data_IF_463264034330
#
_entry.id   IF_463264034330
#
_cell.length_a   1.000
_cell.length_b   1.000
_cell.length_c   1.000
_cell.angle_alpha   90.00
_cell.angle_beta   90.00
_cell.angle_gamma   90.00
#
_symmetry.space_group_name_H-M   'P 1'
#
loop_
_entity.id
_entity.type
_entity.pdbx_description
1 polymer ?
#
# COMPACT_ATOMS: atom_id res chain seq x y z
N UNK A 1 -8.18 -30.14 -20.51
CA UNK A 1 -6.89 -30.24 -20.55
C UNK A 1 -6.57 -28.97 -19.97
N UNK A 2 -6.51 -28.62 -18.60
CA UNK A 2 -6.45 -27.16 -18.33
C UNK A 2 -4.82 -26.68 -19.23
N UNK A 3 -4.55 -25.76 -19.36
CA UNK A 3 -3.32 -25.28 -20.27
C UNK A 3 -2.77 -24.68 -19.05
N UNK A 4 -1.54 -25.50 -18.27
CA UNK A 4 -0.65 -25.04 -17.33
C UNK A 4 -0.16 -23.75 -17.61
N UNK A 5 -0.68 -22.48 -17.13
CA UNK A 5 0.13 -21.28 -17.93
C UNK A 5 1.21 -21.75 -16.95
N UNK A 6 2.65 -20.81 -17.64
CA UNK A 6 3.75 -21.28 -16.56
C UNK A 6 3.85 -19.46 -15.83
N UNK A 7 4.41 -19.84 -14.38
CA UNK A 7 4.11 -18.92 -13.42
C UNK A 7 5.16 -17.83 -14.16
N UNK A 8 4.01 -16.48 -13.59
CA UNK A 8 5.07 -15.33 -13.72
C UNK A 8 6.09 -14.74 -12.73
N UNK A 9 7.23 -14.98 -12.98
CA UNK A 9 8.70 -14.41 -12.25
C UNK A 9 8.97 -13.68 -12.48
N UNK A 10 9.13 -12.67 -11.01
CA UNK A 10 9.26 -10.69 -11.16
C UNK A 10 10.55 -11.00 -10.69
N UNK A 11 11.93 -12.27 -10.31
CA UNK A 11 13.13 -12.38 -9.87
C UNK A 11 13.16 -13.45 -9.68
N UNK A 12 14.66 -14.32 -9.86
CA UNK A 12 15.26 -15.04 -9.81
C UNK A 12 16.89 -15.29 -9.47
N UNK A 13 17.12 -14.02 -9.61
CA UNK A 13 18.63 -13.35 -9.13
C UNK A 13 19.09 -14.44 -7.73
N UNK A 14 18.65 -14.92 -6.92
CA UNK A 14 19.06 -15.30 -5.61
C UNK A 14 18.42 -17.03 -5.87
N UNK A 15 17.90 -17.69 -6.89
CA UNK A 15 18.15 -18.86 -7.27
C UNK A 15 16.48 -19.47 -6.71
N UNK A 16 15.77 -18.44 -6.25
CA UNK A 16 14.16 -18.70 -5.57
C UNK A 16 13.53 -17.36 -6.68
N UNK A 17 12.42 -18.17 -7.52
CA UNK A 17 11.64 -18.14 -8.04
C UNK A 17 10.57 -17.29 -7.04
N UNK A 18 10.59 -15.90 -7.26
CA UNK A 18 9.94 -14.95 -6.62
C UNK A 18 8.52 -14.58 -7.84
N UNK A 19 7.53 -14.55 -7.08
CA UNK A 19 6.12 -14.70 -7.89
C UNK A 19 5.55 -13.80 -7.27
N UNK A 20 5.99 -12.60 -6.72
CA UNK A 20 5.31 -11.17 -6.47
C UNK A 20 5.95 -10.02 -6.89
N UNK A 21 5.46 -9.01 -7.58
CA UNK A 21 6.23 -7.74 -8.05
C UNK A 21 6.45 -6.90 -7.01
N UNK A 22 7.74 -7.42 -6.00
CA UNK A 22 7.71 -6.41 -4.49
C UNK A 22 8.59 -5.34 -5.10
N UNK A 23 8.08 -4.52 -4.03
CA UNK A 23 8.99 -2.71 -4.14
C UNK A 23 10.45 -2.78 -4.03
N UNK A 24 10.90 -4.22 -3.18
CA UNK A 24 12.46 -4.27 -3.30
C UNK A 24 12.93 -4.46 -4.85
N UNK A 25 12.17 -5.79 -5.39
CA UNK A 25 12.89 -5.86 -6.49
C UNK A 25 12.76 -4.74 -7.80
N UNK A 26 11.65 -3.79 -7.90
CA UNK A 26 11.38 -2.62 -8.62
C UNK A 26 12.17 -1.51 -8.43
N UNK A 27 12.70 -1.40 -6.88
CA UNK A 27 13.91 -0.29 -6.48
C UNK A 27 15.15 -0.54 -6.96
N UNK A 28 15.67 -1.99 -6.64
CA UNK A 28 17.17 -2.50 -7.19
C UNK A 28 17.08 -2.58 -8.34
N UNK A 29 15.79 -2.85 -9.57
CA UNK A 29 16.11 -3.02 -11.32
C UNK A 29 16.24 -1.46 -11.07
N UNK A 30 15.30 -0.38 -10.63
CA UNK A 30 15.32 1.10 -10.99
C UNK A 30 16.59 1.76 -10.75
N UNK A 31 17.23 1.40 -9.47
CA UNK A 31 18.50 2.43 -8.92
C UNK A 31 19.79 1.08 -8.73
N UNK A 32 20.12 -0.07 -9.57
CA UNK A 32 20.55 -0.92 -9.64
C UNK A 32 21.46 -1.01 -8.47
N UNK A 33 20.84 -1.09 -7.47
CA UNK A 33 21.66 -1.14 -6.06
C UNK A 33 20.10 -1.55 -4.95
N UNK A 34 20.70 -1.76 -3.92
CA UNK A 34 19.66 -1.79 -2.40
C UNK A 34 19.12 -0.62 -2.31
N UNK A 35 18.19 -0.64 -1.85
CA UNK A 35 16.96 0.77 -1.48
C UNK A 35 16.53 0.54 -0.11
N UNK A 36 16.79 1.38 1.13
CA UNK A 36 15.96 0.88 2.11
C UNK A 36 15.09 2.27 2.22
N UNK A 37 14.23 2.33 3.08
CA UNK A 37 13.23 3.23 3.67
C UNK A 37 13.59 3.47 4.91
N UNK A 38 13.87 5.14 5.26
CA UNK A 38 14.09 5.41 6.37
C UNK A 38 12.91 6.13 7.03
N UNK A 39 12.39 5.45 8.33
CA UNK A 39 11.51 6.05 8.87
C UNK A 39 11.35 7.40 9.10
N UNK A 40 10.91 8.23 9.14
CA UNK A 40 11.10 9.67 9.98
C UNK A 40 9.60 9.79 10.53
N UNK A 41 9.44 10.90 11.27
CA UNK A 41 8.59 11.29 12.33
C UNK A 41 9.08 13.21 11.88
N UNK A 42 7.54 13.29 10.55
CA UNK A 42 8.26 15.15 10.34
C UNK A 42 7.43 16.09 11.41
N UNK A 43 6.51 15.65 12.69
CA UNK A 43 6.41 16.38 13.68
C UNK A 43 4.86 16.30 13.25
N UNK A 44 4.68 16.27 12.32
CA UNK A 44 2.96 16.53 12.51
C UNK A 44 1.73 15.82 12.95
N UNK A 45 0.92 16.51 12.81
CA UNK A 45 -0.85 15.66 13.36
C UNK A 45 -1.68 14.62 12.96
N UNK A 46 -2.60 14.79 13.11
CA UNK A 46 -3.60 13.98 12.55
C UNK A 46 -5.11 14.53 12.83
N UNK A 47 -5.67 15.03 11.65
CA UNK A 47 -6.94 16.18 11.88
C UNK A 47 -8.19 15.37 12.53
N UNK A 48 -8.23 13.79 12.36
CA UNK A 48 -8.74 12.82 13.61
C UNK A 48 -8.15 13.00 15.04
N UNK A 49 -7.10 13.03 15.19
CA UNK A 49 -6.69 13.80 16.80
C UNK A 49 -6.66 15.01 17.04
N UNK A 50 -6.83 16.44 16.42
CA UNK A 50 -6.82 17.42 17.14
C UNK A 50 -8.08 18.17 17.28
N UNK A 51 -8.92 17.19 16.75
CA UNK A 51 -10.45 17.90 16.71
C UNK A 51 -10.96 18.59 15.73
N UNK A 52 -10.43 18.85 14.48
CA UNK A 52 -10.50 19.22 13.21
C UNK A 52 -11.38 18.20 12.17
N UNK A 53 -11.32 17.24 12.64
CA UNK A 53 -12.32 16.11 11.76
C UNK A 53 -12.78 15.28 12.87
N UNK A 54 -12.06 14.63 13.77
CA UNK A 54 -12.23 13.62 15.35
C UNK A 54 -11.81 13.65 15.92
N UNK A 55 -11.94 13.10 17.61
CA UNK A 55 -11.07 12.76 18.49
C UNK A 55 -10.37 11.50 18.99
N UNK A 56 -9.61 11.64 19.46
CA UNK A 56 -8.92 10.18 19.75
C UNK A 56 -8.35 9.50 18.60
N UNK A 57 -8.37 9.72 17.52
CA UNK A 57 -8.11 8.78 16.05
C UNK A 57 -8.46 7.74 15.72
N UNK A 58 -7.83 7.10 14.65
CA UNK A 58 -8.78 5.64 14.44
C UNK A 58 -8.27 4.60 15.30
N UNK A 59 -9.55 3.81 15.30
CA UNK A 59 -9.05 2.63 16.89
C UNK A 59 -7.77 2.35 16.32
N UNK A 60 -7.18 1.80 15.66
CA UNK A 60 -6.02 0.54 15.72
C UNK A 60 -4.99 1.67 15.41
N UNK A 61 -4.84 2.78 15.83
CA UNK A 61 -3.76 3.52 15.78
C UNK A 61 -3.09 3.52 17.27
N UNK A 62 -1.96 3.94 17.53
CA UNK A 62 -1.22 3.65 18.98
C UNK A 62 -0.86 5.48 19.17
N UNK A 63 -0.24 5.61 19.71
CA UNK A 63 -0.17 7.14 20.20
C UNK A 63 1.01 7.37 19.12
N UNK A 64 2.03 6.76 19.02
CA UNK A 64 3.01 7.49 17.95
C UNK A 64 2.49 7.38 16.21
N UNK A 65 0.81 7.20 15.86
CA UNK A 65 0.57 7.37 14.66
C UNK A 65 0.81 6.50 13.41
N UNK A 66 1.21 5.21 14.12
CA UNK A 66 1.76 4.35 13.11
C UNK A 66 3.04 4.58 12.97
N UNK A 67 4.03 5.07 13.37
CA UNK A 67 5.55 5.65 13.95
C UNK A 67 5.77 5.06 14.58
N UNK A 68 5.99 3.38 15.48
CA UNK A 68 6.45 3.21 16.22
C UNK A 68 8.08 3.36 16.10
N UNK A 69 8.35 3.69 15.21
CA UNK A 69 9.84 2.88 14.63
C UNK A 69 10.50 3.97 13.94
N UNK A 70 9.84 5.31 13.67
CA UNK A 70 9.87 6.46 13.20
C UNK A 70 10.93 7.38 14.00
N UNK A 71 12.08 7.61 13.49
CA UNK A 71 13.06 8.29 14.41
C UNK A 71 12.63 9.92 14.05
N UNK A 72 11.98 10.48 15.38
CA UNK A 72 11.80 12.35 15.15
C UNK A 72 12.32 13.11 16.50
N UNK A 73 13.40 13.33 16.36
CA UNK A 73 14.12 14.57 17.05
C UNK A 73 13.30 15.54 17.25
N UNK A 74 12.87 16.02 15.89
CA UNK A 74 12.79 17.37 15.14
C UNK A 74 13.63 17.84 13.83
N UNK A 75 15.08 17.15 14.17
CA UNK A 75 15.59 17.52 12.95
C UNK A 75 15.82 16.42 12.05
N UNK A 76 15.30 16.48 10.80
CA UNK A 76 15.28 15.52 9.37
C UNK A 76 16.42 15.46 9.20
N UNK A 77 17.37 15.85 9.49
CA UNK A 77 19.00 15.48 8.51
C UNK A 77 19.25 14.52 10.18
N UNK A 78 19.25 14.74 11.25
CA UNK A 78 19.66 13.89 12.61
C UNK A 78 18.98 12.45 12.63
N UNK A 79 17.67 12.72 12.22
CA UNK A 79 16.48 11.44 12.09
C UNK A 79 17.43 10.58 10.88
N UNK A 80 17.60 10.83 9.77
CA UNK A 80 17.81 10.47 8.57
C UNK A 80 19.65 9.65 9.27
N UNK A 81 19.88 10.46 9.39
CA UNK A 81 21.47 10.22 9.97
C UNK A 81 21.38 9.02 11.39
N UNK A 82 20.87 9.27 12.22
CA UNK A 82 20.25 7.76 13.53
C UNK A 82 19.73 6.91 12.39
N UNK A 83 18.80 6.47 11.43
CA UNK A 83 18.47 5.91 11.03
C UNK A 83 19.51 5.08 9.83
N UNK A 84 20.17 5.59 9.09
CA UNK A 84 21.45 4.80 8.46
C UNK A 84 22.56 4.23 9.21
N UNK A 85 22.67 4.82 10.45
CA UNK A 85 23.44 4.50 11.31
C UNK A 85 22.99 2.87 12.01
N UNK A 86 21.84 3.31 12.49
CA UNK A 86 20.71 1.66 12.73
C UNK A 86 21.17 0.60 11.60
N UNK A 87 20.97 1.10 10.41
CA UNK A 87 21.05 0.13 9.06
C UNK A 87 22.13 -0.40 8.63
N UNK A 88 23.31 0.69 8.71
CA UNK A 88 24.21 0.39 8.22
C UNK A 88 25.21 -0.79 8.19
N UNK A 89 24.89 -1.64 9.38
CA UNK A 89 25.73 -2.81 9.31
C UNK A 89 25.13 -3.91 8.61
N UNK A 90 23.63 -3.85 8.58
CA UNK A 90 22.81 -4.51 7.67
C UNK A 90 22.93 -4.78 6.13
N UNK A 91 23.31 -3.08 5.62
CA UNK A 91 23.45 -2.69 4.12
C UNK A 91 24.48 -1.70 3.83
N UNK A 92 25.44 -2.10 4.27
CA UNK A 92 26.28 -1.09 4.10
C UNK A 92 26.34 -0.02 2.71
N UNK A 93 25.79 -0.95 1.60
CA UNK A 93 25.90 -0.08 0.10
C UNK A 93 24.82 0.32 -0.07
N UNK A 94 23.84 0.22 0.55
CA UNK A 94 22.40 1.19 0.40
C UNK A 94 21.98 2.31 -0.06
N UNK A 95 21.20 2.73 -0.73
CA UNK A 95 20.27 3.63 -1.19
C UNK A 95 19.32 4.26 -0.33
N UNK A 96 18.66 5.33 -0.19
CA UNK A 96 18.27 5.62 1.40
C UNK A 96 17.09 6.10 0.25
N UNK A 97 15.85 5.88 0.58
CA UNK A 97 14.32 6.91 0.66
C UNK A 97 13.75 7.23 1.94
N UNK A 98 13.81 8.43 1.66
CA UNK A 98 12.92 9.28 3.08
C UNK A 98 11.79 8.75 2.95
N UNK A 99 11.22 8.77 4.27
CA UNK A 99 9.94 8.12 4.66
C UNK A 99 9.12 9.21 5.37
N UNK A 100 8.63 9.28 5.29
CA UNK A 100 7.71 10.16 6.65
C UNK A 100 6.57 9.16 6.59
N UNK A 101 6.33 8.95 7.99
CA UNK A 101 5.06 7.48 8.06
C UNK A 101 4.74 8.13 9.18
N UNK A 102 5.00 9.00 10.28
CA UNK A 102 4.08 8.85 11.56
C UNK A 102 3.18 10.29 11.74
N UNK A 103 1.26 9.70 11.34
CA UNK A 103 0.71 10.45 11.45
C UNK A 103 0.13 11.25 10.11
N UNK A 104 -0.15 12.28 9.73
CA UNK A 104 -0.79 12.75 7.86
C UNK A 104 0.41 13.58 8.12
N UNK A 105 0.91 13.23 6.58
CA UNK A 105 2.23 14.17 6.61
C UNK A 105 2.36 14.72 5.25
N UNK A 106 0.57 15.42 5.34
CA UNK A 106 0.15 16.50 4.36
C UNK A 106 -0.10 17.74 4.83
N UNK A 107 -0.62 17.32 6.33
CA UNK A 107 -1.52 18.01 7.36
C UNK A 107 -1.04 19.08 8.00
N UNK A 108 -0.25 20.30 7.11
CA UNK A 108 0.28 20.84 7.81
C UNK A 108 0.62 22.40 6.34
N UNK A 109 0.52 23.65 6.89
CA UNK A 109 0.68 24.72 5.76
C UNK A 109 2.10 24.39 4.61
N UNK A 110 1.72 24.70 3.55
CA UNK A 110 2.56 24.18 2.39
C UNK A 110 4.40 24.96 2.54
N UNK A 111 4.37 25.64 3.12
CA UNK A 111 5.73 25.85 3.44
C UNK A 111 6.56 25.18 4.26
N UNK A 112 5.68 24.81 5.88
CA UNK A 112 6.21 24.03 6.16
C UNK A 112 6.48 22.37 5.80
N UNK A 113 5.91 22.25 5.00
CA UNK A 113 5.60 21.02 4.44
C UNK A 113 7.25 20.76 3.41
N UNK A 114 7.19 21.75 2.47
CA UNK A 114 7.96 21.66 1.33
C UNK A 114 9.61 22.21 2.37
N UNK A 115 9.70 22.87 3.39
CA UNK A 115 11.16 22.78 4.21
C UNK A 115 11.58 22.10 4.91
N UNK A 116 10.25 20.85 4.97
CA UNK A 116 10.60 19.75 5.75
C UNK A 116 11.24 18.50 4.52
N UNK A 117 10.34 18.12 3.73
CA UNK A 117 10.71 17.38 2.59
C UNK A 117 12.03 17.67 1.87
N UNK A 118 11.77 18.94 1.63
CA UNK A 118 13.44 20.02 0.59
C UNK A 118 14.60 19.04 2.01
N UNK A 119 14.03 19.49 3.20
CA UNK A 119 15.39 19.21 4.01
C UNK A 119 16.00 17.92 3.66
N UNK A 120 15.05 16.76 3.86
CA UNK A 120 15.32 15.13 3.68
C UNK A 120 15.81 15.18 2.23
N UNK A 121 15.63 15.72 1.29
CA UNK A 121 16.39 15.18 -0.29
C UNK A 121 17.49 16.53 -0.55
N UNK A 122 18.22 17.35 0.85
CA UNK A 122 19.44 17.73 0.88
C UNK A 122 20.67 16.55 1.38
N UNK A 123 20.14 15.55 1.55
CA UNK A 123 20.57 14.32 2.82
C UNK A 123 21.50 13.67 1.56
N UNK A 124 22.51 13.83 0.82
CA UNK A 124 23.57 13.26 0.16
C UNK A 124 23.79 11.44 -0.45
N UNK A 125 22.57 10.75 0.66
CA UNK A 125 22.65 9.30 0.66
C UNK A 125 20.83 9.05 0.29
N UNK A 126 19.96 10.20 0.30
CA UNK A 126 18.85 9.94 0.27
C UNK A 126 18.41 10.31 -1.62
N UNK A 127 17.80 8.99 -2.12
CA UNK A 127 17.53 9.12 -3.95
C UNK A 127 16.23 9.23 -3.93
N UNK A 128 14.88 9.30 -3.31
CA UNK A 128 13.63 9.43 -3.19
C UNK A 128 13.08 9.81 -1.59
N UNK A 129 12.09 9.99 -1.76
CA UNK A 129 10.56 10.38 -0.98
C UNK A 129 9.68 9.59 -0.56
N UNK A 130 9.36 8.97 0.19
CA UNK A 130 7.87 8.54 0.36
C UNK A 130 7.14 9.24 1.52
N UNK A 131 5.60 9.76 1.38
CA UNK A 131 4.82 10.87 2.00
C UNK A 131 3.76 9.89 2.50
N UNK A 132 3.40 9.17 3.37
CA UNK A 132 2.25 8.42 4.12
C UNK A 132 1.13 9.64 4.72
N UNK A 133 0.13 9.83 4.25
CA UNK A 133 -1.16 10.67 4.43
C UNK A 133 -2.73 9.98 4.31
N UNK A 134 -3.42 10.98 4.71
CA UNK A 134 -4.65 10.37 4.77
C UNK A 134 -5.10 11.12 3.25
N UNK A 135 -6.70 11.10 2.47
CA UNK A 135 -6.92 10.90 1.75
C UNK A 135 -7.46 12.60 2.23
N UNK A 136 -8.29 12.76 2.59
CA UNK A 136 -8.94 13.85 3.02
C UNK A 136 -7.78 15.24 3.31
N UNK A 137 -6.75 14.81 2.95
CA UNK A 137 -5.43 15.65 3.37
C UNK A 137 -4.89 16.24 2.44
N UNK A 138 -4.98 16.31 1.04
CA UNK A 138 -4.48 16.55 -0.39
C UNK A 138 -5.39 18.18 -0.84
N UNK A 139 -4.96 18.97 -0.22
CA UNK A 139 -5.73 20.10 -0.90
C UNK A 139 -4.96 20.42 -1.83
N UNK A 140 -5.33 21.30 -3.32
CA UNK A 140 -4.65 21.52 -4.12
C UNK A 140 -3.26 22.49 -4.26
N UNK A 141 -3.16 22.99 -3.51
CA UNK A 141 -1.49 23.84 -3.00
C UNK A 141 -0.66 22.94 -2.45
N UNK A 142 -1.16 21.44 -1.84
CA UNK A 142 -0.13 20.26 -1.60
C UNK A 142 0.21 19.42 -2.57
N UNK A 143 -1.04 19.08 -3.30
CA UNK A 143 -0.55 18.53 -4.67
C UNK A 143 0.23 19.04 -5.12
N UNK A 144 0.16 20.42 -5.73
CA UNK A 144 0.76 21.28 -6.62
C UNK A 144 2.23 21.06 -6.02
N UNK A 145 2.67 21.27 -4.64
CA UNK A 145 4.07 21.32 -3.73
C UNK A 145 4.29 19.38 -4.29
N UNK A 146 3.68 18.54 -4.18
CA UNK A 146 3.89 16.97 -4.44
C UNK A 146 4.48 17.01 -5.91
N UNK A 147 3.56 17.39 -6.69
CA UNK A 147 4.06 17.59 -8.28
C UNK A 147 5.46 17.99 -8.52
N UNK A 148 5.63 19.51 -7.83
CA UNK A 148 7.13 19.41 -8.23
C UNK A 148 8.64 19.18 -7.47
N UNK A 149 7.76 18.22 -6.63
CA UNK A 149 9.19 17.24 -5.78
C UNK A 149 9.44 15.76 -7.14
N UNK A 150 7.45 15.44 -8.08
CA UNK A 150 7.79 14.31 -8.35
C UNK A 150 8.42 14.34 -9.42
N UNK A 151 8.56 15.46 -10.21
CA UNK A 151 9.34 16.29 -11.39
C UNK A 151 11.07 16.51 -10.56
N UNK A 152 11.08 16.50 -9.85
CA UNK A 152 12.83 16.55 -9.00
C UNK A 152 13.20 15.21 -8.75
N UNK A 153 12.83 14.47 -8.12
CA UNK A 153 12.96 13.17 -7.21
C UNK A 153 12.11 12.18 -7.36
N UNK A 154 12.67 10.73 -7.59
CA UNK A 154 11.85 10.00 -7.38
C UNK A 154 10.96 9.55 -5.84
N UNK A 155 9.29 9.82 -6.13
CA UNK A 155 8.63 9.90 -5.21
C UNK A 155 7.67 9.17 -5.40
N UNK A 156 6.48 8.26 -3.81
CA UNK A 156 5.04 8.36 -4.05
C UNK A 156 4.60 8.30 -2.85
N UNK A 157 3.53 9.00 -2.95
CA UNK A 157 2.31 9.24 -1.75
C UNK A 157 1.71 7.98 -1.22
N UNK A 158 1.88 7.81 0.32
CA UNK A 158 1.03 6.05 0.11
C UNK A 158 -0.20 6.94 1.14
N UNK A 159 -1.18 6.61 0.86
CA UNK A 159 -2.37 6.73 1.29
C UNK A 159 -2.95 5.86 2.07
N UNK A 160 -3.83 6.01 3.50
CA UNK A 160 -3.88 5.00 4.18
C UNK A 160 -5.31 4.79 3.66
N UNK A 161 -6.29 4.32 2.92
CA UNK A 161 -7.40 4.06 2.86
C UNK A 161 -7.85 2.76 3.69
N UNK A 162 -7.53 1.86 3.96
CA UNK A 162 -7.68 1.05 5.10
C UNK A 162 -8.80 0.09 4.81
N UNK A 163 -9.72 0.32 4.00
CA UNK A 163 -11.13 -0.47 3.83
C UNK A 163 -12.09 0.54 3.04
N UNK A 164 -12.53 -0.21 2.57
CA UNK A 164 -13.98 0.55 1.59
C UNK A 164 -15.19 0.58 2.01
N UNK A 165 -15.43 -0.15 3.01
CA UNK A 165 -16.64 -0.79 3.60
C UNK A 165 -16.95 0.50 4.61
N UNK A 166 -17.70 1.47 4.45
CA UNK A 166 -18.47 2.17 5.21
C UNK A 166 -18.90 2.45 6.55
N UNK A 167 -19.33 1.09 6.81
CA UNK A 167 -19.82 0.68 8.22
C UNK A 167 -18.35 0.25 9.08
N UNK A 168 -17.59 0.05 8.17
CA UNK A 168 -16.18 -0.70 8.99
C UNK A 168 -15.36 0.39 9.89
N UNK A 169 -15.35 1.39 8.13
CA UNK A 169 -14.66 2.80 8.60
C UNK A 169 -15.14 3.95 9.65
N UNK A 170 -16.73 3.68 10.00
CA UNK A 170 -17.70 4.38 10.87
C UNK A 170 -16.77 3.90 11.90
N UNK A 171 -16.86 2.27 12.18
CA UNK A 171 -16.49 1.67 13.70
C UNK A 171 -15.01 1.72 13.51
N UNK A 172 -14.20 2.28 12.94
CA UNK A 172 -12.49 2.12 12.83
C UNK A 172 -12.35 3.85 13.06
N UNK A 173 -13.43 4.18 13.40
CA UNK A 173 -13.27 6.04 13.45
C UNK A 173 -12.38 6.68 12.41
N UNK A 174 -12.50 6.54 11.20
CA UNK A 174 -11.42 6.61 10.25
C UNK A 174 -11.52 8.18 9.89
N UNK A 175 -13.47 8.98 9.72
CA UNK A 175 -13.40 10.48 9.34
C UNK A 175 -12.87 10.59 8.56
N UNK A 176 -12.92 10.05 7.53
CA UNK A 176 -13.27 9.96 5.76
C UNK A 176 -13.73 8.98 5.22
N UNK A 177 -13.82 9.39 3.59
CA UNK A 177 -14.79 8.47 2.99
C UNK A 177 -14.14 7.43 1.74
N UNK A 178 -14.58 6.76 1.50
CA UNK A 178 -14.66 5.97 -0.05
C UNK A 178 -14.02 7.22 -0.95
N UNK A 179 -15.10 7.56 -0.86
CA UNK A 179 -14.97 9.43 -2.24
C UNK A 179 -13.94 10.28 -1.80
N UNK A 180 -13.70 10.77 -0.91
CA UNK A 180 -12.10 11.54 -0.34
C UNK A 180 -11.05 10.36 -0.96
N UNK A 181 -11.24 9.24 -1.19
CA UNK A 181 -9.81 8.39 -1.16
C UNK A 181 -9.68 8.51 -3.25
N UNK A 182 -11.24 8.18 -3.30
CA UNK A 182 -10.99 7.92 -4.46
C UNK A 182 -10.69 9.38 -5.30
N UNK A 183 -11.15 10.67 -5.24
CA UNK A 183 -11.15 11.92 -5.14
C UNK A 183 -9.34 11.89 -5.32
N UNK A 184 -8.75 11.39 -4.10
CA UNK A 184 -7.20 11.51 -3.82
C UNK A 184 -6.32 10.89 -4.93
N UNK A 185 -6.68 10.11 -5.24
CA UNK A 185 -5.88 8.84 -6.20
C UNK A 185 -6.01 9.41 -7.22
N UNK A 186 -7.32 9.76 -7.97
CA UNK A 186 -7.76 10.68 -9.31
C UNK A 186 -6.39 12.18 -9.07
N UNK A 187 -6.74 13.12 -8.25
CA UNK A 187 -6.04 13.82 -8.11
C UNK A 187 -4.68 14.00 -8.51
N UNK A 188 -3.69 12.94 -7.68
CA UNK A 188 -2.40 12.39 -7.57
C UNK A 188 -1.72 11.93 -8.90
N UNK A 189 -2.83 11.10 -9.56
CA UNK A 189 -2.63 10.52 -10.58
C UNK A 189 -2.06 11.97 -11.59
N UNK A 190 -3.28 12.19 -11.87
CA UNK A 190 -3.05 12.95 -13.08
C UNK A 190 -2.61 14.01 -12.84
N UNK A 191 -1.53 14.21 -12.00
CA UNK A 191 -0.09 15.21 -12.03
C UNK A 191 1.02 14.04 -11.92
N UNK A 192 0.97 12.39 -12.49
CA UNK A 192 1.84 11.81 -12.17
C UNK A 192 2.82 11.49 -11.66
N UNK A 193 2.04 11.82 -10.07
CA UNK A 193 2.26 11.35 -9.05
C UNK A 193 1.83 10.29 -8.78
N UNK A 194 3.04 8.89 -8.34
CA UNK A 194 2.74 7.55 -7.99
C UNK A 194 1.84 7.41 -6.58
N UNK A 195 0.98 6.54 -6.45
CA UNK A 195 -0.03 6.06 -5.25
C UNK A 195 0.13 4.80 -4.72
N UNK A 196 0.31 4.76 -3.73
CA UNK A 196 0.86 3.42 -2.78
C UNK A 196 -0.68 3.41 -1.59
N UNK A 197 -1.65 2.46 -1.90
CA UNK A 197 -2.59 2.58 -1.12
C UNK A 197 -2.46 1.35 0.24
N UNK A 198 -2.79 1.90 1.12
CA UNK A 198 -3.35 1.09 2.64
C UNK A 198 -4.38 0.31 2.63
N UNK A 199 -4.07 -0.89 2.65
CA UNK A 199 -5.30 -1.88 3.32
C UNK A 199 -5.18 -2.50 4.57
N UNK A 200 -5.80 -2.80 5.62
CA UNK A 200 -5.54 -3.51 6.66
C UNK A 200 -6.81 -4.50 6.25
N UNK A 201 -6.55 -5.87 6.46
CA UNK A 201 -6.97 -6.80 6.46
C UNK A 201 -7.38 -7.59 7.80
N UNK A 202 -8.69 -8.25 8.13
CA UNK A 202 -8.90 -8.46 9.82
C UNK A 202 -9.36 -7.48 10.27
N UNK A 203 -10.01 -6.35 9.72
CA UNK A 203 -10.84 -5.13 10.56
C UNK A 203 -12.11 -6.04 11.44
N UNK A 204 -12.75 -5.64 12.28
CA UNK A 204 -13.87 -6.20 12.80
C UNK A 204 -15.11 -5.99 11.85
N UNK A 205 -15.77 -7.37 11.71
CA UNK A 205 -16.52 -7.56 11.29
C UNK A 205 -16.43 -7.78 9.53
N UNK A 206 -15.44 -7.36 9.21
CA UNK A 206 -15.14 -7.71 7.75
C UNK A 206 -15.12 -9.03 7.08
N UNK A 207 -15.82 -10.00 6.17
CA UNK A 207 -15.60 -10.81 5.58
C UNK A 207 -14.49 -11.31 4.58
N UNK A 208 -13.51 -12.27 4.15
CA UNK A 208 -12.81 -12.63 3.34
C UNK A 208 -13.29 -12.12 2.10
N UNK A 209 -14.58 -11.81 1.59
CA UNK A 209 -15.08 -11.25 0.21
C UNK A 209 -14.77 -10.08 0.35
N UNK A 210 -15.21 -9.15 1.46
CA UNK A 210 -15.36 -7.98 1.74
C UNK A 210 -13.72 -6.92 1.10
N UNK A 211 -12.77 -7.79 1.98
CA UNK A 211 -11.02 -7.51 2.02
C UNK A 211 -10.76 -7.77 0.57
N UNK A 212 -11.46 -8.51 -0.01
CA UNK A 212 -10.60 -8.82 -1.40
C UNK A 212 -11.24 -7.64 -2.32
N UNK A 213 -12.88 -7.60 -1.98
CA UNK A 213 -13.27 -6.26 -2.59
C UNK A 213 -12.78 -5.64 -2.67
N UNK A 214 -12.33 -4.90 -1.06
CA UNK A 214 -11.09 -3.94 -1.16
C UNK A 214 -9.83 -3.87 -2.30
N UNK A 215 -9.44 -4.76 -2.09
CA UNK A 215 -8.29 -5.01 -3.25
C UNK A 215 -8.38 -4.95 -4.44
N UNK A 216 -9.84 -5.37 -4.82
CA UNK A 216 -10.14 -5.38 -6.32
C UNK A 216 -10.31 -3.88 -6.69
N UNK A 217 -10.95 -3.14 -5.78
CA UNK A 217 -11.20 -1.80 -5.58
C UNK A 217 -9.90 -0.42 -6.23
N UNK A 218 -8.94 -0.85 -5.34
CA UNK A 218 -8.05 -0.68 -5.06
C UNK A 218 -7.12 -0.04 -6.72
N UNK A 219 -6.72 -1.85 -6.94
CA UNK A 219 -6.10 -2.30 -8.10
C UNK A 219 -7.02 -1.59 -9.24
N UNK A 220 -8.17 -1.38 -9.71
CA UNK A 220 -8.79 -0.32 -10.46
C UNK A 220 -8.57 1.02 -10.89
N UNK A 221 -8.08 1.20 -9.58
CA UNK A 221 -7.66 3.30 -9.82
C UNK A 221 -6.28 3.28 -10.07
N UNK A 222 -6.28 2.51 -11.05
CA UNK A 222 -4.43 2.59 -11.74
C UNK A 222 -3.19 3.18 -10.56
N UNK A 223 -3.64 2.43 -9.51
CA UNK A 223 -2.15 2.27 -8.17
C UNK A 223 -0.45 2.37 -8.74
N UNK A 224 -0.18 2.74 -8.03
CA UNK A 224 1.82 2.23 -8.55
C UNK A 224 2.01 0.85 -7.55
N UNK A 225 1.30 1.44 -6.20
CA UNK A 225 1.66 0.07 -5.28
C UNK A 225 0.50 0.29 -4.15
N UNK A 226 0.61 -1.44 -3.47
CA UNK A 226 -0.43 -1.82 -2.51
C UNK A 226 0.59 -2.40 -1.27
N UNK A 227 -0.15 -1.67 0.03
CA UNK A 227 0.58 -2.40 0.96
C UNK A 227 -1.16 -3.21 2.08
N UNK A 228 -0.66 -4.40 2.43
CA UNK A 228 -1.82 -5.31 2.64
C UNK A 228 -1.18 -5.84 4.41
N UNK A 229 -2.04 -4.86 5.15
CA UNK A 229 -1.10 -4.95 6.60
C UNK A 229 -2.46 -6.10 6.84
N UNK A 230 -2.30 -6.92 8.27
CA UNK A 230 -2.41 -8.09 8.85
C UNK A 230 -3.17 -6.78 9.92
N UNK A 231 -4.27 -6.62 10.20
CA UNK A 231 -4.89 -6.23 11.51
C UNK A 231 -4.06 -6.36 12.60
N UNK A 232 -3.31 -6.03 13.84
CA UNK A 232 -2.80 -6.57 15.07
C UNK A 232 -3.57 -5.55 16.08
N UNK A 233 -3.77 -6.33 17.28
CA UNK A 233 -4.29 -5.44 18.51
C UNK A 233 -2.97 -5.22 19.61
N UNK A 234 -2.44 -3.36 19.42
CA UNK A 234 -2.00 -3.46 20.05
C UNK A 234 -1.92 -2.46 21.44
N UNK A 235 -1.21 -2.88 22.26
CA UNK A 235 -1.05 -1.93 23.41
C UNK A 235 -1.23 -0.26 23.39
N UNK A 236 -2.29 0.19 23.98
CA UNK A 236 -1.97 1.47 23.83
C UNK A 236 -3.67 2.55 22.68
N UNK A 237 -3.61 1.05 21.66
CA UNK A 237 -4.88 1.67 21.05
C UNK A 237 -5.94 1.75 21.43
N UNK A 238 -7.03 2.62 21.48
CA UNK A 238 -8.05 2.86 21.61
C UNK A 238 -8.76 1.45 21.50
N UNK A 239 -8.47 0.49 20.65
CA UNK A 239 -9.23 -1.16 20.17
C UNK A 239 -8.69 -1.38 21.37
N UNK A 240 -7.54 -1.51 21.97
CA UNK A 240 -7.62 -2.34 23.21
C UNK A 240 -8.42 -2.38 24.41
N UNK A 241 -8.89 -1.07 24.28
CA UNK A 241 -10.50 -1.08 25.60
C UNK A 241 -11.35 -1.79 25.19
N UNK A 242 -11.84 -1.53 23.42
CA UNK A 242 -13.10 -1.45 23.15
C UNK A 242 -13.23 -2.99 22.60
N UNK A 243 -12.57 -3.50 22.36
CA UNK A 243 -12.32 -5.24 21.79
C UNK A 243 -11.03 -5.94 22.45
N UNK A 244 -10.90 -5.82 23.66
CA UNK A 244 -10.12 -6.48 24.33
C UNK A 244 -8.93 -7.77 23.90
N UNK A 245 -10.54 -8.99 23.47
CA UNK A 245 -10.30 -10.46 23.04
C UNK A 245 -10.19 -10.47 21.69
N UNK A 246 -10.17 -8.90 21.01
CA UNK A 246 -10.20 -9.12 19.61
C UNK A 246 -9.35 -9.50 18.43
N UNK A 247 -9.38 -11.18 17.78
CA UNK A 247 -8.30 -11.72 17.18
C UNK A 247 -8.62 -11.76 15.77
N UNK A 248 -7.93 -10.83 14.91
CA UNK A 248 -7.87 -10.88 13.23
C UNK A 248 -7.95 -12.09 12.49
N UNK A 249 -7.02 -13.21 12.96
CA UNK A 249 -6.94 -14.33 12.35
C UNK A 249 -6.55 -15.65 13.16
N UNK A 250 -7.15 -16.34 13.02
CA UNK A 250 -7.15 -17.81 13.57
C UNK A 250 -5.66 -18.76 13.75
N UNK A 251 -4.86 -18.30 12.49
CA UNK A 251 -3.67 -19.00 12.08
C UNK A 251 -2.75 -18.31 11.15
N UNK A 252 -1.47 -18.76 10.71
CA UNK A 252 -0.54 -18.23 10.06
C UNK A 252 -1.22 -18.94 8.43
N UNK A 253 -1.86 -20.23 8.39
CA UNK A 253 -2.45 -20.55 7.35
C UNK A 253 -3.84 -19.77 6.66
N UNK A 254 -4.57 -18.89 7.40
CA UNK A 254 -5.64 -18.32 7.16
C UNK A 254 -5.42 -17.72 6.44
N UNK A 255 -4.80 -16.82 7.63
CA UNK A 255 -3.66 -15.49 6.63
C UNK A 255 -3.29 -15.88 5.61
N UNK A 256 -2.08 -16.50 5.58
CA UNK A 256 -1.55 -17.32 3.94
C UNK A 256 -2.58 -16.80 2.93
N UNK A 257 -3.57 -18.08 2.96
CA UNK A 257 -4.59 -18.26 1.90
C UNK A 257 -5.33 -16.82 1.56
N UNK A 258 -5.74 -16.17 2.61
CA UNK A 258 -6.63 -14.46 2.03
C UNK A 258 -5.14 -14.17 1.32
N UNK A 259 -4.18 -14.43 1.99
CA UNK A 259 -3.28 -13.02 1.75
C UNK A 259 -3.04 -13.17 -0.36
N UNK A 260 -2.92 -14.71 -0.34
CA UNK A 260 -2.68 -15.75 -1.46
C UNK A 260 -3.83 -14.89 -2.80
N UNK A 261 -4.68 -15.30 -2.14
CA UNK A 261 -6.03 -14.72 -3.17
C UNK A 261 -5.93 -13.23 -3.54
N UNK A 262 -5.27 -12.94 -2.41
CA UNK A 262 -5.39 -10.85 -2.72
C UNK A 262 -4.57 -10.71 -3.78
N UNK A 263 -3.26 -11.39 -3.67
CA UNK A 263 -1.77 -11.55 -4.71
C UNK A 263 -2.62 -11.81 -5.85
N UNK A 264 -3.14 -12.94 -6.48
CA UNK A 264 -3.84 -13.28 -7.38
C UNK A 264 -5.04 -12.24 -8.06
N UNK A 265 -5.18 -11.70 -7.42
CA UNK A 265 -6.42 -10.63 -7.81
C UNK A 265 -5.23 -9.09 -8.21
N UNK A 266 -3.97 -8.55 -7.48
CA UNK A 266 -3.81 -7.55 -7.93
C UNK A 266 -2.28 -7.63 -9.07
N UNK A 267 -2.82 -6.91 -10.01
CA UNK A 267 -2.21 -6.69 -11.41
C UNK A 267 -0.44 -6.52 -11.27
N UNK A 268 -0.08 -7.43 -12.45
CA UNK A 268 1.27 -7.69 -12.23
C UNK A 268 2.25 -6.03 -12.50
N UNK A 269 1.50 -5.34 -12.62
CA UNK A 269 2.34 -4.11 -12.95
C UNK A 269 2.47 -3.23 -11.46
N UNK A 270 1.36 -3.97 -10.44
CA UNK A 270 1.09 -2.86 -9.40
C UNK A 270 2.52 -3.84 -8.14
N UNK A 271 3.32 -2.78 -7.94
CA UNK A 271 4.20 -3.13 -6.56
C UNK A 271 3.48 -3.62 -5.15
N UNK A 272 3.86 -4.65 -4.61
CA UNK A 272 3.60 -4.83 -3.27
C UNK A 272 4.54 -4.20 -2.19
N UNK A 273 4.54 -3.42 -1.36
CA UNK A 273 5.10 -3.20 -0.38
C UNK A 273 5.21 -3.62 1.13
N UNK A 274 4.38 -4.19 1.61
CA UNK A 274 4.14 -5.42 2.47
C UNK A 274 2.73 -6.15 2.42
N UNK A 275 3.14 -6.99 2.84
CA UNK A 275 2.03 -8.52 2.66
C UNK A 275 2.05 -8.98 4.31
N UNK A 276 2.35 -8.42 5.64
CA UNK A 276 2.34 -8.72 6.85
C UNK A 276 2.15 -7.59 7.75
N UNK A 277 1.89 -8.05 8.81
CA UNK A 277 1.63 -7.18 10.71
C UNK A 277 2.87 -6.38 10.40
N UNK A 278 3.16 -5.84 11.41
CA UNK A 278 4.76 -5.20 11.67
C UNK A 278 4.83 -4.51 13.04
N UNK A 279 4.01 -5.08 13.69
CA UNK A 279 3.83 -4.72 15.55
C UNK A 279 4.80 -5.12 16.19
N UNK A 280 5.02 -4.07 17.32
CA UNK A 280 6.52 -4.26 18.47
C UNK A 280 6.01 -5.77 18.86
N UNK A 281 6.92 -6.53 19.27
CA UNK A 281 6.68 -7.82 19.79
C UNK A 281 6.13 -7.44 21.23
N UNK A 282 6.31 -6.48 21.76
CA UNK A 282 6.20 -5.25 23.32
C UNK A 282 4.95 -4.85 23.33
N UNK A 283 4.24 -4.24 22.62
CA UNK A 283 3.45 -3.84 22.40
C UNK A 283 1.70 -5.22 21.37
N UNK A 284 2.30 -5.72 20.91
CA UNK A 284 1.36 -7.05 20.45
C UNK A 284 0.44 -7.48 21.54
N UNK A 285 -1.12 -7.49 21.31
CA UNK A 285 -2.01 -8.21 21.97
C UNK A 285 -2.29 -9.90 21.22
N UNK A 286 -2.91 -9.08 19.94
CA UNK A 286 -2.98 -10.56 19.11
C UNK A 286 -2.86 -10.33 17.59
N UNK A 287 -3.14 -10.94 16.47
CA UNK A 287 -2.68 -12.36 16.72
C UNK A 287 -1.44 -12.86 17.33
N UNK A 288 -1.22 -13.44 18.83
CA UNK A 288 0.21 -13.48 19.22
C UNK A 288 1.25 -14.38 18.25
N UNK A 289 0.79 -15.06 16.99
CA UNK A 289 1.92 -15.32 16.19
C UNK A 289 2.40 -14.22 14.94
N UNK A 290 2.09 -12.76 15.25
CA UNK A 290 2.25 -12.20 13.71
C UNK A 290 3.68 -11.86 14.30
N UNK A 291 4.17 -11.56 15.31
CA UNK A 291 5.63 -11.69 15.31
C UNK A 291 6.50 -12.15 14.36
N UNK A 292 6.17 -13.54 13.99
CA UNK A 292 6.76 -14.49 13.25
C UNK A 292 7.00 -14.05 11.91
N UNK A 293 7.07 -13.16 11.35
CA UNK A 293 7.26 -12.37 10.37
C UNK A 293 8.03 -13.55 9.04
N UNK A 294 8.96 -13.84 9.31
CA UNK A 294 9.70 -14.44 8.57
C UNK A 294 9.12 -16.19 8.42
N UNK A 295 8.62 -16.35 9.16
CA UNK A 295 7.89 -17.77 8.97
C UNK A 295 6.33 -17.45 8.04
N UNK A 296 5.66 -16.50 8.08
CA UNK A 296 4.93 -16.02 7.28
C UNK A 296 4.99 -15.87 6.05
N UNK A 297 5.82 -14.59 5.53
CA UNK A 297 6.61 -14.55 4.44
C UNK A 297 7.14 -15.78 3.60
N UNK A 298 7.74 -16.72 4.36
CA UNK A 298 8.25 -17.81 3.81
C UNK A 298 7.07 -19.15 3.46
N UNK A 299 5.72 -18.50 4.47
CA UNK A 299 4.53 -20.08 4.17
C UNK A 299 4.31 -19.30 3.06
N UNK A 300 3.72 -18.40 2.64
CA UNK A 300 3.06 -17.25 1.28
C UNK A 300 4.10 -17.62 0.14
N UNK A 301 5.12 -17.96 -0.10
CA UNK A 301 5.82 -17.86 -1.13
C UNK A 301 6.03 -19.44 -1.24
N UNK A 302 6.40 -20.21 -0.05
CA UNK A 302 6.36 -21.63 -0.41
C UNK A 302 4.53 -22.42 -0.62
N UNK A 303 3.44 -21.44 -0.82
CA UNK A 303 2.62 -21.99 -1.03
C UNK A 303 2.16 -21.38 -2.06
N UNK A 304 2.61 -20.19 -2.59
CA UNK A 304 2.80 -19.72 -3.94
C UNK A 304 2.89 -21.11 -4.82
N UNK A 305 4.38 -21.57 -4.57
CA UNK A 305 4.36 -22.39 -5.50
C UNK A 305 4.04 -23.72 -5.29
N UNK A 306 3.69 -24.08 -4.37
CA UNK A 306 2.74 -25.52 -4.30
C UNK A 306 1.89 -25.41 -5.04
N UNK A 307 0.92 -24.47 -5.15
CA UNK A 307 -0.24 -24.19 -5.96
C UNK A 307 -0.36 -23.50 -7.60
N UNK A 308 1.35 -23.89 -7.38
CA UNK A 308 1.60 -23.16 -8.65
C UNK A 308 0.79 -21.66 -9.27
N UNK A 309 0.54 -20.82 -7.79
CA UNK A 309 0.15 -19.50 -8.23
C UNK A 309 1.31 -18.54 -8.38
N UNK A 310 0.67 -17.04 -8.55
CA UNK A 310 1.64 -15.67 -8.47
C UNK A 310 0.57 -14.78 -8.62
N UNK A 311 1.23 -13.39 -8.59
CA UNK A 311 0.55 -11.97 -8.28
C UNK A 311 0.03 -12.12 -9.97
N UNK A 312 -1.33 -11.29 -9.94
CA UNK A 312 -2.28 -11.31 -10.94
C UNK A 312 -2.89 -12.05 -12.05
N UNK A 313 -2.24 -13.42 -11.19
CA UNK A 313 -2.99 -15.03 -11.85
C UNK A 313 -5.04 -14.53 -12.43
N UNK A 314 -5.27 -14.19 -11.81
CA UNK A 314 -6.92 -14.13 -12.27
C UNK A 314 -7.00 -12.50 -12.49
N UNK A 315 -6.23 -11.47 -12.21
CA UNK A 315 -6.05 -10.44 -13.07
C UNK A 315 -6.16 -10.29 -14.22
N UNK A 316 -5.15 -10.85 -15.06
CA UNK A 316 -4.79 -11.15 -16.35
C UNK A 316 -6.04 -11.82 -17.07
N UNK A 317 -6.49 -12.94 -16.46
CA UNK A 317 -8.29 -13.74 -16.77
C UNK A 317 -8.76 -12.83 -17.19
N UNK A 318 -9.16 -12.07 -16.10
CA UNK A 318 -10.17 -10.98 -16.80
C UNK A 318 -9.92 -9.94 -17.59
N UNK A 319 -8.69 -9.58 -17.54
CA UNK A 319 -8.61 -8.76 -18.66
C UNK A 319 -8.43 -9.35 -20.59
N UNK A 320 -8.07 -10.60 -20.30
CA UNK A 320 -8.05 -11.20 -21.42
C UNK A 320 -9.81 -11.41 -21.76
N UNK A 321 -10.53 -11.99 -21.00
CA UNK A 321 -12.25 -11.74 -20.91
C UNK A 321 -12.77 -10.99 -21.66
N UNK A 322 -12.34 -9.76 -20.92
CA UNK A 322 -12.83 -8.44 -21.45
C UNK A 322 -12.89 -8.40 -22.83
N UNK A 323 -10.84 -8.58 -23.26
CA UNK A 323 -10.72 -8.01 -25.12
C UNK A 323 -11.54 -9.32 -25.72
N UNK A 324 -11.25 -10.32 -24.97
CA UNK A 324 -12.57 -11.35 -25.82
C UNK A 324 -13.84 -10.89 -26.05
N UNK A 325 -14.63 -10.23 -25.11
CA UNK A 325 -15.52 -9.46 -25.02
C UNK A 325 -16.21 -8.90 -26.12
N UNK A 326 -14.93 -7.66 -26.41
CA UNK A 326 -15.05 -6.52 -27.20
C UNK A 326 -14.86 -7.05 -28.48
N UNK A 327 -14.03 -8.05 -29.01
CA UNK A 327 -13.95 -8.84 -30.14
C UNK A 327 -15.01 -9.55 -30.69
N UNK A 328 -15.68 -9.85 -29.70
CA UNK A 328 -16.92 -10.89 -30.17
C UNK A 328 -18.17 -9.55 -30.11
N UNK A 329 -18.32 -9.00 -29.71
CA UNK A 329 -19.15 -7.91 -29.84
C UNK A 329 -18.88 -6.88 -31.16
N UNK A 330 -17.24 -6.45 -31.38
CA UNK A 330 -16.71 -6.18 -32.93
C UNK A 330 -17.31 -7.00 -34.07
N UNK A 331 -17.16 -8.34 -34.08
CA UNK A 331 -17.61 -9.64 -34.85
C UNK A 331 -19.30 -9.59 -35.17
N UNK A 332 -19.91 -9.03 -34.29
CA UNK A 332 -21.32 -9.52 -34.79
C UNK A 332 -22.33 -8.14 -35.44
N UNK A 333 -21.29 -7.10 -35.86
CA UNK A 333 -22.07 -5.53 -36.36
C UNK A 333 -21.80 -5.86 -38.52
N UNK A 334 -21.31 -7.19 -38.75
CA UNK A 334 -21.23 -6.83 -40.20
C UNK A 334 -21.46 -8.32 -40.42
N UNK A 335 -22.98 -8.23 -40.55
CA UNK A 335 -24.43 -9.32 -41.66
C UNK A 335 -25.46 -8.90 -41.65
N UNK A 336 -25.84 -7.33 -42.53
CA UNK A 336 -26.93 -7.99 -42.99
C UNK A 336 -26.80 -6.32 -44.20
N UNK A 337 -26.56 -7.58 -45.38
CA UNK A 337 -26.19 -7.09 -46.76
C UNK A 337 -27.85 -6.87 -47.43
N UNK A 338 -28.93 -6.23 -47.32
CA UNK A 338 -29.60 -5.95 -47.79
C UNK A 338 -29.87 -5.27 -49.23
N UNK A 339 -29.28 -6.16 -50.38
CA UNK A 339 -29.45 -5.73 -51.67
C UNK A 339 -31.58 -5.68 -52.42
N UNK A 340 -31.24 -4.38 -52.65
CA UNK A 340 -33.27 -4.19 -52.77
C UNK A 340 -32.61 -3.61 -54.48
N UNK A 341 -33.10 -4.11 -55.51
CA UNK A 341 -33.02 -4.27 -57.20
C UNK A 341 -33.55 -2.75 -57.52
N UNK A 342 -33.18 -1.67 -58.36
CA UNK A 342 -33.47 -0.46 -58.85
C UNK A 342 -34.58 -1.27 -60.52
N UNK A 343 -35.78 -1.45 -60.10
CA UNK A 343 -36.43 -1.18 -61.09
C UNK A 343 -36.86 0.43 -61.80
N UNK A 344 -36.55 0.80 -63.17
CA UNK A 344 -37.11 1.22 -64.12
C UNK A 344 -37.19 2.95 -63.60
#
# INVERSE_FOLDING_TARGET
>A
MACSRKPLIFDDSDGQELRINTVNTYLKKKFGMKMVKLSIDGGFTCPNRDGTKGVGGCLFCSASGSGDTAAGSGDIIADLDSQITLLSDKWPSAGYIAYFQSHTNTYAPVTELREKFCAALKHPSVKGIAIATRPDCLPDDVVDLLAELNEKTFMWVELGLQTIHAETAAKMNLCYTLDDYDLAVKKLISRGIPVVTHLILGLPGETREMMLDSVKHVCSRGIFGIKLHMFNLVKGSPMEKLYPDYVSFDSIEEYTDLVISALELIPPQVTVHRISGDAPRSTLISPAWSYKKRTILNGIHSTMRERNTWQGRKAQSKAQEQTQLHLNFAGSSVTSSDTAPFLT
#
